data_IF_295492659749
#
_entry.id   IF_295492659749
#
_cell.length_a   1.000
_cell.length_b   1.000
_cell.length_c   1.000
_cell.angle_alpha   90.00
_cell.angle_beta   90.00
_cell.angle_gamma   90.00
#
_symmetry.space_group_name_H-M   'P 1'
#
loop_
_entity.id
_entity.type
_entity.pdbx_description
1 polymer ?
#
# COMPACT_ATOMS: atom_id res chain seq x y z
N UNK A 1 20.15 -1.28 -7.69
CA UNK A 1 19.01 -0.62 -8.71
C UNK A 1 17.49 -1.06 -8.28
N UNK A 2 16.33 -0.46 -7.88
CA UNK A 2 15.25 -0.79 -7.54
C UNK A 2 14.26 -1.40 -8.82
N UNK A 3 14.06 -2.90 -8.52
CA UNK A 3 13.36 -3.24 -9.45
C UNK A 3 12.25 -2.75 -9.89
N UNK A 4 12.04 -2.07 -11.03
CA UNK A 4 10.64 -1.72 -11.45
C UNK A 4 9.48 -2.80 -11.36
N UNK A 5 9.91 -4.07 -11.77
CA UNK A 5 8.91 -5.26 -11.69
C UNK A 5 9.43 -6.15 -10.78
N UNK A 6 8.50 -6.50 -9.95
CA UNK A 6 8.92 -7.91 -9.23
C UNK A 6 8.04 -9.28 -9.68
N UNK A 7 9.08 -9.95 -10.13
CA UNK A 7 8.16 -11.67 -10.51
C UNK A 7 8.22 -12.34 -9.31
N UNK A 8 7.35 -13.22 -8.98
CA UNK A 8 6.98 -14.49 -7.71
C UNK A 8 7.98 -15.70 -8.48
N UNK A 9 8.98 -15.84 -8.26
CA UNK A 9 9.96 -16.81 -8.37
C UNK A 9 9.37 -18.14 -8.51
N UNK A 10 8.03 -18.50 -8.06
CA UNK A 10 7.69 -19.38 -8.50
C UNK A 10 6.04 -19.71 -9.39
N UNK A 11 5.87 -18.75 -10.12
CA UNK A 11 5.13 -18.12 -11.05
C UNK A 11 5.44 -16.82 -11.80
N UNK A 12 6.04 -16.86 -13.10
CA UNK A 12 6.34 -15.70 -13.60
C UNK A 12 5.17 -14.56 -13.83
N UNK A 13 4.25 -14.87 -14.12
CA UNK A 13 2.90 -14.83 -14.82
C UNK A 13 2.34 -13.64 -13.51
N UNK A 14 2.32 -14.05 -12.03
CA UNK A 14 2.14 -13.61 -11.13
C UNK A 14 3.27 -12.12 -11.28
N UNK A 15 3.13 -11.02 -10.99
CA UNK A 15 4.03 -9.79 -11.23
C UNK A 15 3.53 -8.81 -10.28
N UNK A 16 4.56 -7.66 -10.07
CA UNK A 16 3.73 -6.43 -9.56
C UNK A 16 4.87 -5.47 -9.80
N UNK A 17 4.52 -3.89 -10.39
CA UNK A 17 5.40 -2.88 -10.62
C UNK A 17 5.30 -2.04 -9.54
N UNK A 18 6.14 -1.35 -9.43
CA UNK A 18 6.59 -0.81 -8.05
C UNK A 18 7.18 0.61 -8.77
N UNK A 19 5.98 2.02 -8.42
CA UNK A 19 6.76 3.11 -8.83
C UNK A 19 6.16 4.55 -7.87
N UNK A 20 7.11 5.43 -8.16
CA UNK A 20 7.10 6.29 -6.39
C UNK A 20 5.54 7.14 -7.53
N UNK A 21 4.93 8.06 -6.67
CA UNK A 21 3.87 9.03 -6.53
C UNK A 21 4.51 10.24 -6.97
N UNK A 22 4.16 10.85 -8.11
CA UNK A 22 4.66 12.28 -8.82
C UNK A 22 3.61 13.02 -8.10
N UNK A 23 3.01 13.22 -7.18
CA UNK A 23 2.39 13.40 -6.26
C UNK A 23 2.07 14.01 -4.89
N UNK A 24 1.74 14.30 -3.68
CA UNK A 24 1.31 14.63 -2.47
C UNK A 24 -0.05 13.79 -2.24
N UNK A 25 -0.03 12.35 -1.89
CA UNK A 25 -1.56 11.50 -1.46
C UNK A 25 -1.69 12.09 -0.12
N UNK A 26 -3.09 12.50 -0.15
CA UNK A 26 -3.75 12.50 1.03
C UNK A 26 -4.70 11.29 1.24
N UNK A 27 -4.38 10.61 2.22
CA UNK A 27 -5.88 9.47 2.94
C UNK A 27 -6.63 10.15 3.65
N UNK A 28 -7.82 10.12 3.77
CA UNK A 28 -8.98 10.32 4.91
C UNK A 28 -10.08 9.81 5.01
N UNK A 29 -10.85 9.77 6.13
CA UNK A 29 -12.06 9.06 6.08
C UNK A 29 -13.30 10.25 6.91
N UNK A 30 -14.03 10.76 6.61
CA UNK A 30 -15.37 11.16 7.00
C UNK A 30 -14.81 12.76 7.47
N UNK A 31 -13.88 13.26 6.94
CA UNK A 31 -13.01 14.51 7.10
C UNK A 31 -11.66 14.58 8.02
N UNK A 32 -11.56 13.24 8.37
CA UNK A 32 -10.23 13.21 9.35
C UNK A 32 -9.09 13.05 8.28
N UNK A 33 -7.46 12.95 8.56
CA UNK A 33 -6.83 13.22 7.67
C UNK A 33 -6.03 11.58 8.44
N UNK A 34 -5.75 10.50 7.68
CA UNK A 34 -5.23 9.59 8.26
C UNK A 34 -3.97 9.25 7.94
N UNK A 35 -3.56 9.87 6.85
CA UNK A 35 -2.40 10.24 6.48
C UNK A 35 -2.13 10.92 5.16
N UNK A 36 -0.90 11.56 5.15
CA UNK A 36 -0.28 12.23 3.72
C UNK A 36 0.92 12.27 3.73
N UNK A 37 1.70 11.78 2.50
CA UNK A 37 2.92 11.89 1.54
C UNK A 37 3.16 12.24 0.50
N UNK A 38 4.00 12.69 0.14
CA UNK A 38 4.90 13.28 -1.12
C UNK A 38 6.21 11.79 -1.86
N UNK A 39 6.05 10.39 -0.73
CA UNK A 39 7.73 9.83 -1.33
C UNK A 39 6.09 8.36 -1.03
N UNK A 40 4.83 8.70 -1.54
CA UNK A 40 4.28 7.49 -1.59
C UNK A 40 4.66 6.53 -2.97
N UNK A 41 4.33 4.89 -3.01
CA UNK A 41 4.46 4.21 -3.88
C UNK A 41 3.41 3.42 -4.61
N UNK A 42 3.27 3.84 -5.71
CA UNK A 42 1.59 2.75 -6.32
C UNK A 42 2.30 1.39 -7.03
N UNK A 43 1.84 0.38 -6.68
CA UNK A 43 1.62 -1.29 -6.92
C UNK A 43 0.51 -1.47 -8.07
N UNK A 44 0.91 -1.99 -9.18
CA UNK A 44 0.40 -2.17 -9.83
C UNK A 44 0.57 -4.03 -10.32
N UNK A 45 -0.30 -4.79 -9.84
CA UNK A 45 0.04 -6.33 -9.53
C UNK A 45 -1.08 -7.16 -10.27
N UNK A 46 -0.62 -8.12 -11.39
CA UNK A 46 -1.10 -8.94 -11.91
C UNK A 46 -0.89 -10.18 -11.17
N UNK A 47 -2.09 -11.01 -11.10
CA UNK A 47 -1.77 -12.29 -10.60
C UNK A 47 -2.97 -13.18 -11.30
N UNK A 48 -3.55 -13.95 -10.56
CA UNK A 48 -5.24 -14.53 -11.20
C UNK A 48 -6.04 -13.16 -12.17
N UNK A 49 -5.73 -12.25 -12.05
CA UNK A 49 -6.19 -11.29 -13.01
C UNK A 49 -5.35 -10.10 -12.29
N UNK A 50 -5.65 -8.89 -13.33
CA UNK A 50 -4.99 -7.64 -13.37
C UNK A 50 -6.03 -6.87 -12.08
N UNK A 51 -5.13 -6.46 -11.17
CA UNK A 51 -5.31 -5.72 -9.55
C UNK A 51 -5.49 -4.04 -9.87
N UNK A 52 -6.30 -3.30 -8.76
CA UNK A 52 -6.48 -2.05 -9.46
C UNK A 52 -5.09 -1.62 -8.14
N UNK A 53 -4.89 -0.54 -8.84
CA UNK A 53 -3.41 0.15 -8.20
C UNK A 53 -3.88 0.60 -6.60
N UNK A 54 -2.65 0.33 -6.09
CA UNK A 54 -2.47 0.12 -4.27
C UNK A 54 -1.49 1.53 -4.43
N UNK A 55 -2.07 2.44 -3.70
CA UNK A 55 -1.31 3.35 -3.55
C UNK A 55 -0.41 2.84 -1.36
N UNK A 56 0.54 2.66 -1.33
CA UNK A 56 1.50 2.23 -0.07
C UNK A 56 2.41 3.88 0.36
N UNK A 57 1.77 3.86 1.58
CA UNK A 57 2.02 5.40 1.79
C UNK A 57 3.34 4.93 3.31
N UNK A 58 4.41 6.17 3.17
CA UNK A 58 5.47 5.76 4.14
C UNK A 58 4.98 5.69 5.13
N UNK A 59 5.02 4.99 6.69
CA UNK A 59 4.94 5.21 8.09
C UNK A 59 4.59 6.32 8.54
N UNK A 60 5.62 6.81 8.06
CA UNK A 60 6.36 8.54 8.35
C UNK A 60 4.93 9.21 8.28
N UNK A 61 4.55 9.14 7.57
CA UNK A 61 3.19 9.86 6.95
C UNK A 61 1.96 9.32 7.19
N UNK A 62 1.55 8.34 7.72
CA UNK A 62 0.78 7.85 8.75
C UNK A 62 0.62 8.68 10.03
N UNK A 63 -0.72 9.36 10.43
CA UNK A 63 -1.05 10.33 11.11
C UNK A 63 -2.07 10.11 11.77
N UNK A 64 -3.20 8.79 11.25
CA UNK A 64 -4.36 8.81 12.21
C UNK A 64 -4.21 7.76 13.01
N UNK A 65 -5.07 7.75 13.97
CA UNK A 65 -5.71 6.67 14.64
C UNK A 65 -5.17 4.98 14.77
N UNK A 66 -4.85 4.23 13.82
CA UNK A 66 -4.62 3.23 13.69
C UNK A 66 -3.95 2.27 14.46
N UNK A 67 -4.85 1.30 14.78
CA UNK A 67 -4.75 0.33 15.87
C UNK A 67 -4.10 -1.16 15.24
N UNK A 68 -3.28 -1.73 15.57
CA UNK A 68 -2.84 -2.90 14.97
C UNK A 68 -4.23 -4.13 15.20
N UNK A 69 -4.12 -5.15 14.41
CA UNK A 69 -5.48 -6.22 14.56
C UNK A 69 -4.45 -7.20 15.00
N UNK A 70 -4.57 -7.83 16.02
CA UNK A 70 -4.36 -8.99 16.58
C UNK A 70 -4.42 -10.39 16.16
N UNK A 71 -3.38 -11.38 15.55
CA UNK A 71 -4.20 -12.76 15.62
C UNK A 71 -4.43 -12.63 14.18
N UNK A 72 -4.70 -11.95 13.25
CA UNK A 72 -5.02 -12.11 11.66
C UNK A 72 -3.78 -11.83 10.81
N UNK A 73 -3.13 -12.57 9.80
CA UNK A 73 -2.06 -12.17 8.92
C UNK A 73 -2.76 -13.22 7.84
N UNK A 74 -2.59 -12.36 6.62
CA UNK A 74 -2.69 -13.15 5.57
C UNK A 74 -1.24 -13.57 4.50
N UNK A 75 -1.06 -14.15 3.63
CA UNK A 75 0.28 -14.39 3.07
C UNK A 75 -0.13 -14.07 1.25
N UNK A 76 0.63 -13.16 0.76
CA UNK A 76 0.63 -12.92 -0.24
C UNK A 76 2.41 -13.33 -1.20
N UNK A 77 1.94 -13.82 -2.39
CA UNK A 77 3.13 -14.65 -2.88
C UNK A 77 4.35 -13.70 -3.25
N UNK A 78 4.11 -12.28 -3.63
CA UNK A 78 5.10 -11.79 -4.05
C UNK A 78 5.51 -10.73 -2.51
N UNK A 79 5.20 -10.71 -1.44
CA UNK A 79 5.39 -9.79 -0.78
C UNK A 79 5.24 -10.29 0.46
N UNK A 80 4.92 -11.39 1.19
CA UNK A 80 5.07 -12.18 2.21
C UNK A 80 4.09 -11.70 3.41
N UNK A 81 3.98 -11.88 4.54
CA UNK A 81 2.63 -12.10 5.06
C UNK A 81 2.25 -10.06 5.71
N UNK A 82 0.93 -9.91 5.12
CA UNK A 82 0.07 -9.06 5.45
C UNK A 82 -0.35 -8.78 7.37
N UNK A 83 -0.10 -7.71 7.64
CA UNK A 83 -0.20 -7.21 9.15
C UNK A 83 -1.23 -6.16 8.85
N UNK A 84 -2.54 -5.94 9.65
CA UNK A 84 -3.52 -5.09 9.73
C UNK A 84 -4.23 -4.34 10.44
N UNK A 85 -4.53 -3.04 10.14
CA UNK A 85 -4.82 -2.39 10.86
C UNK A 85 -6.48 -1.60 11.27
N UNK A 86 -6.97 -1.17 12.53
CA UNK A 86 -8.24 -1.05 12.03
C UNK A 86 -8.34 0.60 12.83
N UNK A 87 -9.61 1.44 12.27
CA UNK A 87 -9.99 2.83 12.94
C UNK A 87 -10.91 2.56 13.67
N UNK A 88 -11.33 2.55 15.00
CA UNK A 88 -12.33 2.19 15.47
C UNK A 88 -13.34 1.11 15.49
N UNK A 89 -11.89 0.49 15.21
CA UNK A 89 -12.45 -1.42 16.03
C UNK A 89 -13.02 -1.02 13.87
N UNK A 90 -12.89 -0.90 13.14
CA UNK A 90 -13.15 -1.37 11.46
C UNK A 90 -11.66 -1.29 10.65
N UNK A 91 -11.38 -2.67 10.25
CA UNK A 91 -9.91 -3.41 9.64
C UNK A 91 -10.11 -1.70 8.35
N UNK A 92 -9.35 -1.17 8.18
CA UNK A 92 -9.15 -0.02 6.99
C UNK A 92 -7.92 -0.48 6.65
N UNK A 93 -7.05 -0.76 6.78
CA UNK A 93 -5.52 -0.68 6.17
C UNK A 93 -4.25 -1.88 6.67
N UNK A 94 -3.51 -1.87 6.25
CA UNK A 94 -2.26 -2.99 6.31
C UNK A 94 -1.39 -2.85 5.71
N UNK A 95 -0.40 -3.89 6.15
CA UNK A 95 1.77 -3.33 5.61
C UNK A 95 1.78 -4.59 5.48
N UNK A 96 3.14 -4.84 4.71
CA UNK A 96 3.99 -5.87 5.03
C UNK A 96 5.35 -5.20 5.70
N UNK A 97 5.00 -5.67 6.71
CA UNK A 97 6.32 -5.13 8.21
C UNK A 97 7.63 -5.68 7.80
N UNK A 98 7.62 -7.39 7.18
CA UNK A 98 8.61 -8.22 6.96
C UNK A 98 8.15 -8.95 5.28
N UNK A 99 8.54 -8.03 4.43
CA UNK A 99 8.12 -8.39 2.86
C UNK A 99 9.29 -9.24 2.92
N UNK A 100 9.19 -9.85 2.10
CA UNK A 100 10.49 -11.04 1.19
C UNK A 100 11.09 -9.95 0.60
N UNK A 101 12.79 -10.06 0.50
CA UNK A 101 14.43 -9.38 0.18
C UNK A 101 13.56 -8.62 -1.87
N UNK A 102 13.00 -9.66 -2.64
CA UNK A 102 12.56 -8.45 -3.53
C UNK A 102 11.37 -7.65 -3.14
N UNK A 103 10.77 -7.78 -2.69
CA UNK A 103 9.95 -6.94 -2.03
C UNK A 103 10.33 -5.74 -1.09
N UNK A 104 11.51 -5.70 -0.88
CA UNK A 104 11.69 -4.97 0.55
C UNK A 104 11.44 -3.74 0.64
N UNK A 105 11.26 -2.92 -0.48
CA UNK A 105 11.00 -1.79 -0.79
C UNK A 105 9.52 -0.76 -0.56
N UNK A 106 8.65 -2.08 -0.14
CA UNK A 106 7.35 -1.97 0.66
C UNK A 106 7.38 -2.33 2.17
N UNK A 107 8.43 -2.26 2.98
CA UNK A 107 8.92 -2.29 4.11
C UNK A 107 8.38 -0.60 4.62
N UNK A 108 7.82 -0.70 6.14
CA UNK A 108 7.52 0.71 6.57
C UNK A 108 6.73 1.36 5.54
N UNK A 109 5.68 0.50 5.26
CA UNK A 109 4.55 1.62 4.34
C UNK A 109 2.75 0.82 4.93
N UNK A 110 2.30 1.64 4.67
CA UNK A 110 0.91 1.19 4.72
C UNK A 110 0.02 1.38 3.89
N UNK A 111 -0.73 0.52 3.37
CA UNK A 111 -2.00 0.49 2.41
C UNK A 111 -3.58 0.91 2.75
N UNK A 112 -3.87 1.13 2.07
CA UNK A 112 -5.85 1.30 2.78
C UNK A 112 -6.64 1.24 1.57
N UNK A 113 -7.56 0.24 2.11
CA UNK A 113 -8.89 -0.21 1.79
C UNK A 113 -9.67 0.83 1.21
N UNK A 114 -9.21 1.08 -0.48
CA UNK A 114 -10.27 2.26 -1.51
C UNK A 114 -11.65 2.31 -1.16
N UNK A 115 -11.92 1.70 -0.51
CA UNK A 115 -13.82 1.55 -0.36
C UNK A 115 -14.31 1.92 1.02
N UNK A 116 -13.04 2.36 1.84
CA UNK A 116 -12.92 2.75 3.19
C UNK A 116 -12.57 4.06 3.72
N UNK A 117 -11.66 4.76 2.81
CA UNK A 117 -10.99 5.79 2.62
C UNK A 117 -11.29 6.98 1.28
N UNK A 118 -11.23 7.80 1.40
CA UNK A 118 -10.62 8.67 0.59
C UNK A 118 -9.41 8.87 -0.14
N UNK A 119 -8.99 8.80 -1.05
CA UNK A 119 -7.71 8.68 -1.61
C UNK A 119 -7.55 10.27 -2.54
N UNK A 120 -6.87 11.13 -2.25
CA UNK A 120 -6.57 12.35 -3.38
C UNK A 120 -4.98 12.42 -3.68
N UNK A 121 -4.17 12.54 -4.94
CA UNK A 121 -3.69 12.64 -5.37
C UNK A 121 -3.51 14.28 -5.75
N UNK A 122 -2.37 15.39 -5.22
CA UNK A 122 -2.49 16.84 -5.24
C UNK A 122 -1.40 16.84 -5.71
N UNK A 123 -0.98 17.14 -7.10
CA UNK A 123 -0.09 17.76 -7.64
C UNK A 123 0.24 18.16 -9.54
N UNK A 124 1.03 18.36 -9.88
CA UNK A 124 0.91 18.62 -11.46
C UNK A 124 0.65 17.99 -12.68
N UNK A 125 0.57 16.17 -11.99
CA UNK A 125 0.23 15.31 -13.12
C UNK A 125 -1.22 14.61 -12.59
N UNK A 126 -1.84 15.39 -11.36
CA UNK A 126 -3.33 15.19 -11.35
C UNK A 126 -4.15 15.36 -12.92
N UNK A 127 -4.19 14.26 -13.58
CA UNK A 127 -4.94 14.28 -14.86
C UNK A 127 -5.68 15.08 -15.01
N UNK A 128 -5.92 15.94 -16.24
CA UNK A 128 -6.94 16.05 -16.92
C UNK A 128 -7.37 14.81 -17.81
#
# INVERSE_FOLDING_TARGET
MSRLTIHNPDNDAHFMRVKPVKAAVRVSRAGTLLAESRNALRVQETGKDVYDPVLYIPEAGVTGPLEPVSGKSTHCPLKGDASYFTLNGEEIAWTYDRPFEWSEQLRGHVAFYTNKVTIEETGTDALL
#
